data_IF_759877576955
#
_entry.id   IF_759877576955
#
_cell.length_a   1.000
_cell.length_b   1.000
_cell.length_c   1.000
_cell.angle_alpha   90.00
_cell.angle_beta   90.00
_cell.angle_gamma   90.00
#
_symmetry.space_group_name_H-M   'P 1'
#
loop_
_entity.id
_entity.type
_entity.pdbx_description
1 polymer ?
#
# COMPACT_ATOMS: atom_id res chain seq x y z
N UNK A 1 14.44 20.53 5.58
CA UNK A 1 13.03 20.25 6.03
C UNK A 1 12.60 20.54 4.66
N UNK A 2 11.24 20.12 5.04
CA UNK A 2 10.40 20.08 3.13
C UNK A 2 9.58 21.54 3.49
N UNK A 3 9.92 22.47 2.32
CA UNK A 3 9.14 24.08 2.44
C UNK A 3 7.49 23.53 2.41
N UNK A 4 6.63 24.43 3.23
CA UNK A 4 5.63 24.56 3.05
C UNK A 4 4.72 24.74 1.64
N UNK A 5 5.62 25.75 1.13
CA UNK A 5 4.89 25.47 -0.38
C UNK A 5 5.25 24.46 -1.34
N UNK A 6 5.80 23.48 -0.93
CA UNK A 6 5.95 22.36 -1.99
C UNK A 6 5.04 21.49 -1.12
N UNK A 7 4.51 21.69 -0.11
CA UNK A 7 3.52 20.83 0.47
C UNK A 7 1.90 21.26 -0.24
N UNK A 8 2.14 22.88 -0.08
CA UNK A 8 0.52 23.35 -0.55
C UNK A 8 0.61 23.09 -1.96
N UNK A 9 1.23 22.81 -2.67
CA UNK A 9 1.32 22.20 -4.32
C UNK A 9 0.97 21.02 -4.45
N UNK A 10 0.53 19.68 -3.63
CA UNK A 10 1.12 18.49 -3.67
C UNK A 10 -0.56 18.37 -3.68
N UNK A 11 -1.12 17.43 -4.67
CA UNK A 11 -2.40 16.93 -4.95
C UNK A 11 -3.22 16.65 -3.64
N UNK A 12 -2.16 15.84 -2.54
CA UNK A 12 -3.31 15.17 -1.34
C UNK A 12 -3.42 16.27 -0.65
N UNK A 13 -2.47 17.42 -0.61
CA UNK A 13 -2.88 18.64 0.27
C UNK A 13 -4.14 19.49 -0.34
N UNK A 14 -4.12 19.66 -1.75
CA UNK A 14 -5.38 20.51 -2.28
C UNK A 14 -6.71 19.70 -2.18
N UNK A 15 -6.46 18.66 -2.67
CA UNK A 15 -7.68 17.26 -2.07
C UNK A 15 -8.15 17.19 -0.59
N UNK A 16 -7.14 17.66 0.01
CA UNK A 16 -7.65 17.94 1.73
C UNK A 16 -8.07 18.99 1.88
N UNK A 17 -8.08 20.16 1.25
CA UNK A 17 -8.33 21.22 1.29
C UNK A 17 -9.99 21.64 0.55
N UNK A 18 -10.04 20.74 -0.65
CA UNK A 18 -11.60 20.74 -0.81
C UNK A 18 -12.39 19.56 -0.43
N UNK A 19 -11.84 18.58 0.56
CA UNK A 19 -12.73 17.90 1.30
C UNK A 19 -12.86 18.66 2.18
N UNK A 20 -11.79 19.27 3.04
CA UNK A 20 -12.56 20.47 4.25
C UNK A 20 -13.74 21.69 4.22
N UNK A 21 -13.42 21.92 2.49
CA UNK A 21 -14.36 23.43 2.02
C UNK A 21 -16.22 23.14 2.16
N UNK A 22 -16.61 21.87 2.04
CA UNK A 22 -17.72 21.84 2.55
C UNK A 22 -18.46 21.67 4.01
N UNK A 23 -17.35 21.61 4.95
CA UNK A 23 -17.89 21.51 6.55
C UNK A 23 -17.49 22.73 7.07
N UNK A 24 -16.10 23.51 6.64
CA UNK A 24 -16.11 24.86 7.28
C UNK A 24 -15.84 25.82 6.23
N UNK A 25 -16.18 26.54 5.12
CA UNK A 25 -15.56 27.43 4.19
C UNK A 25 -15.30 28.65 4.75
N UNK A 26 -14.00 29.35 4.04
CA UNK A 26 -13.09 28.95 3.54
C UNK A 26 -12.40 28.02 3.81
N UNK A 27 -11.85 26.62 3.53
CA UNK A 27 -10.78 25.80 4.02
C UNK A 27 -9.60 26.86 4.67
N UNK A 28 -9.12 26.01 5.09
CA UNK A 28 -7.91 26.70 5.72
C UNK A 28 -6.84 25.92 5.80
N UNK A 29 -5.51 26.03 5.28
CA UNK A 29 -4.36 24.81 5.19
C UNK A 29 -3.22 26.06 6.16
N UNK A 30 -2.36 26.05 5.89
CA UNK A 30 -1.20 26.56 6.00
C UNK A 30 -1.48 28.19 6.67
N UNK A 31 -1.17 29.09 7.44
CA UNK A 31 -1.36 30.34 7.79
C UNK A 31 0.06 30.48 9.02
N UNK A 32 0.13 32.04 7.88
CA UNK A 32 1.23 32.72 9.11
C UNK A 32 -0.09 33.61 10.49
N UNK A 33 0.37 33.41 11.69
CA UNK A 33 -0.37 34.23 12.80
C UNK A 33 -1.08 35.14 12.68
N UNK A 34 0.51 36.04 12.11
CA UNK A 34 0.55 37.69 11.74
C UNK A 34 -0.48 38.12 10.88
N UNK A 35 -0.93 37.24 10.21
CA UNK A 35 -1.92 37.45 9.00
C UNK A 35 -3.61 37.47 9.64
N UNK A 36 -3.70 37.01 11.06
CA UNK A 36 -4.59 36.33 11.52
C UNK A 36 -5.21 37.71 12.30
N UNK A 37 -6.25 38.41 12.45
CA UNK A 37 -7.04 39.66 13.63
C UNK A 37 -8.22 39.17 13.85
N UNK A 38 -8.22 38.58 14.67
CA UNK A 38 -9.78 38.72 15.86
C UNK A 38 -10.43 37.36 15.65
N UNK A 39 -10.02 36.30 15.18
CA UNK A 39 -10.46 35.34 14.69
C UNK A 39 -9.87 33.87 14.47
N UNK A 40 -8.79 34.00 15.74
CA UNK A 40 -7.82 33.08 15.71
C UNK A 40 -8.31 31.24 16.09
N UNK A 41 -9.35 31.33 16.79
CA UNK A 41 -10.38 29.96 17.02
C UNK A 41 -10.69 29.45 16.21
N UNK A 42 -11.17 30.62 15.31
CA UNK A 42 -11.84 29.56 13.85
C UNK A 42 -11.22 29.02 13.04
N UNK A 43 -10.13 29.99 12.67
CA UNK A 43 -9.25 29.84 11.97
C UNK A 43 -8.47 28.36 12.18
N UNK A 44 -7.95 28.47 13.39
CA UNK A 44 -7.52 27.08 14.31
C UNK A 44 -8.68 25.92 14.07
N UNK A 45 -9.88 25.77 14.14
CA UNK A 45 -10.96 24.79 13.88
C UNK A 45 -10.64 24.66 12.26
N UNK A 46 -10.59 25.41 11.28
CA UNK A 46 -10.48 24.88 9.55
C UNK A 46 -9.21 24.47 9.90
N UNK A 47 -8.30 24.86 10.13
CA UNK A 47 -7.02 23.71 10.24
C UNK A 47 -7.25 22.35 10.66
N UNK A 48 -7.43 22.60 11.76
CA UNK A 48 -7.91 21.04 12.49
C UNK A 48 -8.72 19.99 11.63
N UNK A 49 -8.93 20.85 11.03
CA UNK A 49 -9.97 19.61 9.83
C UNK A 49 -9.22 19.37 8.84
N UNK A 50 -8.55 20.52 8.38
CA UNK A 50 -7.57 19.86 7.13
C UNK A 50 -6.69 18.76 7.62
N UNK A 51 -6.00 19.34 8.37
CA UNK A 51 -5.39 18.45 9.73
C UNK A 51 -5.32 16.79 9.64
N UNK A 52 -6.58 16.67 10.28
CA UNK A 52 -7.49 15.71 10.32
C UNK A 52 -7.41 14.97 8.93
N UNK A 53 -7.70 15.51 8.19
CA UNK A 53 -8.26 15.31 6.73
C UNK A 53 -6.85 14.22 5.86
N UNK A 54 -5.82 15.07 6.03
CA UNK A 54 -4.68 15.24 5.45
C UNK A 54 -3.75 13.70 6.52
N UNK A 55 -4.15 13.29 7.68
CA UNK A 55 -4.09 12.19 8.70
C UNK A 55 -4.68 10.99 7.85
N UNK A 56 -6.20 11.17 8.01
CA UNK A 56 -6.91 10.37 7.16
C UNK A 56 -6.44 9.58 5.79
N UNK A 57 -5.77 10.12 5.56
CA UNK A 57 -5.46 9.94 3.86
C UNK A 57 -3.48 9.52 4.10
N UNK A 58 -3.10 9.58 4.92
CA UNK A 58 -1.80 8.95 5.03
C UNK A 58 -2.22 7.82 5.88
N UNK A 59 -3.11 7.40 6.43
CA UNK A 59 -3.82 5.97 7.43
C UNK A 59 -4.07 5.29 6.25
N UNK A 60 -4.96 5.69 4.97
CA UNK A 60 -5.52 4.94 3.90
C UNK A 60 -4.43 4.42 2.91
N UNK A 61 -3.38 5.32 2.68
CA UNK A 61 -1.93 4.80 2.33
C UNK A 61 -1.53 4.05 2.43
N UNK A 62 -1.04 3.83 4.18
CA UNK A 62 -0.10 2.86 4.87
C UNK A 62 -1.19 1.80 4.90
N UNK A 63 -2.44 1.84 4.85
CA UNK A 63 -3.31 0.41 4.85
C UNK A 63 -2.58 0.03 3.23
N UNK A 64 -2.35 0.90 2.25
CA UNK A 64 -2.79 0.04 0.61
C UNK A 64 -1.41 -0.31 0.39
N UNK A 65 -0.43 0.19 1.43
CA UNK A 65 1.24 -0.28 1.35
C UNK A 65 1.24 -1.78 1.82
N UNK A 66 0.48 -1.66 3.11
CA UNK A 66 0.35 -3.03 4.46
C UNK A 66 -0.19 -4.37 2.98
N UNK A 67 -1.54 -3.92 2.49
CA UNK A 67 -2.06 -4.42 1.82
C UNK A 67 -0.90 -5.40 0.13
N UNK A 68 -0.25 -3.94 -0.17
CA UNK A 68 0.67 -4.27 -1.50
C UNK A 68 2.13 -5.45 -0.45
N UNK A 69 2.58 -4.99 0.42
CA UNK A 69 3.31 -5.80 1.04
C UNK A 69 3.31 -7.45 1.71
N UNK A 70 1.94 -7.08 1.73
CA UNK A 70 1.50 -8.55 1.95
C UNK A 70 1.23 -9.79 0.82
N UNK A 71 1.04 -9.02 -0.36
CA UNK A 71 0.57 -9.64 -1.33
C UNK A 71 2.17 -9.71 -2.26
N UNK A 72 3.01 -9.22 -2.11
CA UNK A 72 4.66 -9.52 -3.05
C UNK A 72 5.39 -10.69 -1.36
N UNK A 73 4.90 -10.73 -0.51
CA UNK A 73 5.44 -11.76 0.26
C UNK A 73 4.87 -12.91 -0.15
N UNK A 74 3.85 -13.06 -0.20
CA UNK A 74 2.71 -14.03 -0.48
C UNK A 74 3.14 -14.61 -2.29
N UNK A 75 3.46 -13.85 -2.87
CA UNK A 75 4.09 -14.13 -4.15
C UNK A 75 5.46 -14.38 -4.04
N UNK A 76 6.22 -13.76 -3.04
CA UNK A 76 7.35 -14.36 -2.90
C UNK A 76 8.00 -15.85 -2.26
N UNK A 77 6.93 -16.27 -1.64
CA UNK A 77 6.73 -17.24 -0.55
C UNK A 77 6.11 -18.56 -1.61
N UNK A 78 5.67 -18.39 -2.92
CA UNK A 78 4.95 -19.16 -4.06
C UNK A 78 6.45 -19.21 -4.93
N UNK A 79 7.69 -18.55 -4.89
CA UNK A 79 8.70 -18.70 -5.69
C UNK A 79 9.42 -19.53 -5.01
N UNK A 80 9.38 -20.05 -3.47
CA UNK A 80 10.01 -20.39 -3.11
C UNK A 80 9.53 -21.99 -2.88
N UNK A 81 8.55 -22.55 -3.64
CA UNK A 81 8.62 -23.83 -4.02
C UNK A 81 9.94 -24.55 -4.84
N UNK A 82 10.97 -24.92 -4.11
CA UNK A 82 11.94 -24.97 -4.34
C UNK A 82 12.45 -26.48 -4.96
N UNK A 83 13.49 -26.30 -5.97
CA UNK A 83 13.86 -27.52 -6.90
C UNK A 83 13.70 -28.74 -6.45
N UNK A 84 13.82 -29.07 -5.08
CA UNK A 84 13.68 -30.48 -3.72
C UNK A 84 12.14 -30.79 -4.66
N UNK A 85 11.03 -30.50 -4.57
CA UNK A 85 9.89 -30.82 -5.17
C UNK A 85 9.67 -31.36 -6.46
N UNK A 86 10.52 -30.55 -7.75
CA UNK A 86 10.71 -31.61 -8.84
C UNK A 86 11.57 -32.37 -9.25
N UNK A 87 12.47 -32.38 -8.21
CA UNK A 87 13.48 -33.63 -8.30
C UNK A 87 12.97 -34.40 -7.91
N UNK A 88 12.17 -34.67 -6.45
CA UNK A 88 11.36 -35.60 -5.99
C UNK A 88 10.15 -36.26 -7.01
N UNK A 89 9.71 -35.18 -7.76
CA UNK A 89 8.25 -35.72 -8.80
C UNK A 89 9.39 -36.17 -9.83
N UNK A 90 10.36 -35.96 -10.37
CA UNK A 90 11.26 -36.70 -11.31
C UNK A 90 11.69 -38.03 -10.87
N UNK A 91 12.17 -38.05 -9.87
CA UNK A 91 12.90 -39.49 -9.30
C UNK A 91 11.52 -40.42 -9.45
N UNK A 92 10.21 -40.11 -8.71
CA UNK A 92 9.24 -40.72 -8.70
C UNK A 92 8.87 -41.28 -10.32
N UNK A 93 9.00 -40.11 -11.06
CA UNK A 93 8.62 -40.55 -12.63
C UNK A 93 9.47 -41.62 -13.01
N UNK A 94 10.82 -41.01 -12.88
CA UNK A 94 11.62 -42.14 -13.82
C UNK A 94 11.70 -43.81 -12.96
N UNK A 95 11.16 -43.92 -11.70
CA UNK A 95 10.55 -45.31 -10.63
C UNK A 95 9.68 -45.90 -11.71
N UNK A 96 8.17 -44.75 -11.58
CA UNK A 96 7.39 -45.43 -12.85
C UNK A 96 7.96 -46.07 -14.15
N UNK A 97 9.02 -45.14 -14.97
CA UNK A 97 9.11 -45.52 -16.15
C UNK A 97 9.99 -46.87 -16.03
N UNK A 98 10.81 -46.85 -15.02
CA UNK A 98 11.35 -47.96 -14.89
C UNK A 98 10.80 -49.24 -14.63
N UNK A 99 9.34 -49.25 -13.94
CA UNK A 99 8.47 -50.09 -13.53
C UNK A 99 7.35 -50.38 -14.72
N UNK A 100 7.04 -49.87 -15.71
CA UNK A 100 6.69 -49.98 -16.79
C UNK A 100 7.58 -50.64 -17.97
N UNK A 101 8.76 -50.22 -17.95
CA UNK A 101 9.85 -50.95 -18.77
C UNK A 101 10.60 -52.04 -18.49
N UNK A 102 10.14 -52.28 -17.42
CA UNK A 102 10.51 -54.13 -16.67
C UNK A 102 9.10 -54.99 -16.75
N UNK A 103 7.73 -54.24 -16.82
CA UNK A 103 7.14 -55.16 -17.33
C UNK A 103 6.43 -55.62 -17.94
N UNK A 104 6.51 -55.07 -19.40
CA UNK A 104 6.97 -55.07 -20.72
C UNK A 104 8.02 -56.47 -20.76
N UNK A 105 8.40 -56.81 -20.49
CA UNK A 105 10.03 -57.84 -20.58
C UNK A 105 9.92 -59.03 -20.43
N UNK A 106 8.68 -58.94 -19.26
CA UNK A 106 8.10 -60.56 -19.00
C UNK A 106 7.22 -60.99 -19.39
N UNK A 107 6.11 -60.42 -20.39
CA UNK A 107 5.16 -61.34 -20.83
C UNK A 107 5.40 -61.40 -22.57
N UNK A 108 6.47 -61.79 -22.65
CA UNK A 108 7.00 -63.18 -24.08
C UNK A 108 7.87 -63.91 -23.44
#
# INVERSE_FOLDING_TARGET
MSDWRLSANSTIYREALKATESIHSPAVGFVKPQDITGRTTEVQFKQNNTTIQLLLKLTEQIEDLKVAVKRLEAVKGKEGTQPDDLTDSLDQIQQQLQKLSLGELIMV
#
